data_IF_736080064597
#
_entry.id   IF_736080064597
#
_cell.length_a   1.000
_cell.length_b   1.000
_cell.length_c   1.000
_cell.angle_alpha   90.00
_cell.angle_beta   90.00
_cell.angle_gamma   90.00
#
_symmetry.space_group_name_H-M   'P 1'
#
loop_
_entity.id
_entity.type
_entity.pdbx_description
1 polymer ?
#
# COMPACT_ATOMS: atom_id res chain seq x y z
N UNK A 1 -13.19 19.25 0.09
CA UNK A 1 -13.06 20.40 1.00
C UNK A 1 -14.93 21.07 1.17
N UNK A 2 -15.72 19.94 2.09
CA UNK A 2 -17.04 20.39 2.77
C UNK A 2 -16.99 21.86 2.72
N UNK A 3 -17.85 22.80 2.07
CA UNK A 3 -18.24 24.31 1.69
C UNK A 3 -18.65 24.96 3.12
N UNK A 4 -19.17 24.32 3.96
CA UNK A 4 -19.47 24.68 5.50
C UNK A 4 -18.86 25.01 6.27
N UNK A 5 -17.02 24.43 6.15
CA UNK A 5 -15.82 24.37 7.19
C UNK A 5 -15.61 22.56 8.45
N UNK A 6 -17.09 21.55 7.97
CA UNK A 6 -17.25 20.78 8.88
C UNK A 6 -16.17 19.44 8.53
N UNK A 7 -15.06 19.77 8.95
CA UNK A 7 -14.44 17.77 9.36
C UNK A 7 -14.86 17.25 9.33
N UNK A 8 -15.72 16.87 7.91
CA UNK A 8 -16.66 15.07 8.14
C UNK A 8 -16.06 14.23 8.16
N UNK A 9 -14.07 14.26 8.01
CA UNK A 9 -13.53 13.33 8.60
C UNK A 9 -13.06 13.02 9.89
N UNK A 10 -13.34 14.12 10.74
CA UNK A 10 -13.24 13.76 12.22
C UNK A 10 -14.19 13.67 12.64
N UNK A 11 -15.31 13.78 12.21
CA UNK A 11 -16.85 13.70 12.60
C UNK A 11 -17.03 11.90 12.51
N UNK A 12 -16.73 11.59 11.36
CA UNK A 12 -16.68 9.93 11.40
C UNK A 12 -15.95 9.01 12.13
N UNK A 13 -14.49 9.57 12.27
CA UNK A 13 -13.69 9.04 12.86
C UNK A 13 -14.18 8.52 14.42
N UNK A 14 -14.48 10.08 15.00
CA UNK A 14 -14.88 9.92 16.29
C UNK A 14 -16.39 9.24 16.47
N UNK A 15 -17.12 9.30 15.65
CA UNK A 15 -18.69 8.41 15.10
C UNK A 15 -18.25 6.79 15.22
N UNK A 16 -17.06 5.98 14.46
CA UNK A 16 -16.83 4.88 14.09
C UNK A 16 -16.00 4.62 15.75
N UNK A 17 -15.34 5.15 16.20
CA UNK A 17 -15.22 4.93 17.64
C UNK A 17 -15.98 4.74 18.68
N UNK A 18 -16.71 5.33 18.79
CA UNK A 18 -17.62 5.34 19.46
C UNK A 18 -18.65 4.05 18.92
N UNK A 19 -19.54 4.48 18.09
CA UNK A 19 -19.93 2.79 17.41
C UNK A 19 -19.43 1.99 17.58
N UNK A 20 -18.25 1.79 17.71
CA UNK A 20 -17.39 0.23 17.48
C UNK A 20 -16.78 0.01 18.77
N UNK A 21 -16.98 0.80 20.22
CA UNK A 21 -16.21 0.42 21.24
C UNK A 21 -17.18 -0.27 21.76
N UNK A 22 -16.56 -1.69 22.01
CA UNK A 22 -16.84 -2.65 23.38
C UNK A 22 -17.48 -3.80 22.01
N UNK A 23 -17.97 -3.04 20.88
CA UNK A 23 -18.60 -4.36 19.80
C UNK A 23 -17.19 -4.68 18.26
N UNK A 24 -17.14 -6.13 18.11
CA UNK A 24 -16.67 -6.34 17.10
C UNK A 24 -16.86 -5.64 15.96
N UNK A 25 -15.49 -5.02 15.25
CA UNK A 25 -15.65 -4.18 13.72
C UNK A 25 -15.74 -5.20 12.59
N UNK A 26 -16.22 -4.73 11.44
CA UNK A 26 -16.33 -5.48 9.95
C UNK A 26 -15.10 -5.95 10.01
N UNK A 27 -14.91 -7.16 9.05
CA UNK A 27 -13.67 -7.58 8.52
C UNK A 27 -12.55 -6.59 7.63
N UNK A 28 -13.50 -5.99 6.67
CA UNK A 28 -12.85 -4.87 6.23
C UNK A 28 -11.91 -3.47 7.00
N UNK A 29 -12.58 -3.35 8.29
CA UNK A 29 -11.67 -2.44 8.88
C UNK A 29 -10.51 -3.07 10.01
N UNK A 30 -10.69 -4.41 9.95
CA UNK A 30 -9.33 -4.57 10.24
C UNK A 30 -8.48 -5.03 9.57
N UNK A 31 -8.95 -5.53 8.09
CA UNK A 31 -7.88 -5.85 6.83
C UNK A 31 -7.35 -4.92 6.19
N UNK A 32 -8.29 -3.81 6.10
CA UNK A 32 -7.60 -2.19 5.56
C UNK A 32 -6.94 -1.50 6.32
N UNK A 33 -7.56 -1.41 8.04
CA UNK A 33 -6.96 -0.52 8.67
C UNK A 33 -5.27 -1.07 9.10
N UNK A 34 -5.19 -2.38 8.87
CA UNK A 34 -4.15 -2.77 9.24
C UNK A 34 -2.84 -3.35 7.91
N UNK A 35 -3.69 -2.84 7.16
CA UNK A 35 -3.52 -3.47 5.80
C UNK A 35 -1.56 -3.06 5.41
N UNK A 36 -0.75 -2.09 5.38
CA UNK A 36 0.31 -2.16 5.73
C UNK A 36 1.39 -2.87 6.40
N UNK A 37 0.95 -3.45 7.59
CA UNK A 37 1.28 -4.73 8.01
C UNK A 37 1.14 -5.64 7.40
N UNK A 38 -0.42 -6.09 7.03
CA UNK A 38 -0.17 -7.64 6.15
C UNK A 38 0.71 -7.32 5.17
N UNK A 39 0.54 -6.45 4.03
CA UNK A 39 1.38 -6.58 3.18
C UNK A 39 3.06 -6.37 3.40
N UNK A 40 3.19 -5.87 4.74
CA UNK A 40 4.85 -6.18 4.75
C UNK A 40 5.36 -7.42 5.39
N UNK A 41 3.74 -8.38 5.71
CA UNK A 41 3.76 -9.41 6.58
C UNK A 41 4.12 -10.76 5.50
N UNK A 42 2.97 -10.24 4.13
CA UNK A 42 2.82 -11.49 2.68
C UNK A 42 4.07 -11.06 1.75
N UNK A 43 4.85 -9.93 1.89
CA UNK A 43 6.13 -9.45 1.28
C UNK A 43 7.16 -10.54 0.65
N UNK A 44 7.05 -11.15 1.91
CA UNK A 44 8.47 -12.47 1.59
C UNK A 44 7.63 -13.67 0.90
N UNK A 45 6.38 -13.59 0.81
CA UNK A 45 5.36 -14.99 0.20
C UNK A 45 4.55 -14.25 -1.22
N UNK A 46 5.27 -13.43 -1.67
CA UNK A 46 4.89 -12.48 -3.39
C UNK A 46 4.50 -13.47 -3.91
N UNK A 47 5.10 -14.55 -4.32
CA UNK A 47 5.01 -15.57 -5.48
C UNK A 47 3.97 -16.49 -5.41
N UNK A 48 4.02 -17.45 -3.80
CA UNK A 48 3.19 -18.18 -3.15
C UNK A 48 1.76 -17.62 -3.29
N UNK A 49 1.28 -16.51 -2.88
CA UNK A 49 0.38 -15.93 -2.53
C UNK A 49 -0.29 -15.37 -3.52
N UNK A 50 0.58 -14.80 -4.91
CA UNK A 50 -0.12 -14.30 -6.01
C UNK A 50 -0.62 -15.42 -6.52
N UNK A 51 -0.03 -16.71 -6.91
CA UNK A 51 -0.21 -18.18 -7.18
C UNK A 51 -1.59 -18.59 -6.79
N UNK A 52 -1.94 -18.54 -5.24
CA UNK A 52 -2.92 -18.95 -4.49
C UNK A 52 -4.05 -18.08 -4.88
N UNK A 53 -4.16 -17.04 -5.16
CA UNK A 53 -4.72 -16.05 -5.42
C UNK A 53 -5.60 -16.01 -7.42
N UNK A 54 -5.13 -16.90 -7.80
CA UNK A 54 -5.20 -17.44 -9.20
C UNK A 54 -5.98 -18.50 -8.78
N UNK A 55 -5.98 -19.32 -8.21
CA UNK A 55 -7.06 -20.21 -7.50
C UNK A 55 -8.49 -19.21 -7.14
N UNK A 56 -9.60 -19.61 -8.54
CA UNK A 56 -11.17 -18.48 -8.12
C UNK A 56 -11.39 -18.91 -6.58
N UNK A 57 -12.09 -20.53 -6.11
CA UNK A 57 -12.58 -20.54 -4.87
C UNK A 57 -11.63 -20.17 -3.70
N UNK A 58 -10.45 -20.15 -3.83
CA UNK A 58 -9.17 -19.31 -2.40
C UNK A 58 -9.42 -18.12 -2.64
N UNK A 59 -9.44 -17.49 -3.99
CA UNK A 59 -9.54 -15.67 -4.07
C UNK A 59 -10.90 -15.96 -3.96
N UNK A 60 -11.86 -16.06 -4.20
CA UNK A 60 -13.65 -15.89 -2.88
C UNK A 60 -13.29 -16.02 -1.56
N UNK A 61 -12.97 -16.87 -1.11
CA UNK A 61 -12.61 -16.89 0.18
C UNK A 61 -11.59 -16.04 0.93
N UNK A 62 -10.97 -15.79 0.32
CA UNK A 62 -10.12 -14.85 0.83
C UNK A 62 -10.80 -13.12 1.01
N UNK A 63 -11.50 -13.04 -0.57
CA UNK A 63 -12.51 -11.88 -0.52
C UNK A 63 -13.32 -11.73 0.96
N UNK A 64 -13.98 -13.05 0.82
CA UNK A 64 -15.03 -13.11 2.26
C UNK A 64 -14.21 -12.48 3.55
N UNK A 65 -13.31 -13.02 3.41
CA UNK A 65 -12.68 -13.18 5.10
C UNK A 65 -11.78 -11.67 5.03
N UNK A 66 -11.70 -10.86 3.75
CA UNK A 66 -11.13 -9.52 4.23
C UNK A 66 -12.18 -9.02 4.16
N UNK A 67 -13.42 -9.11 3.65
CA UNK A 67 -14.53 -8.26 3.72
C UNK A 67 -14.36 -7.12 2.09
N UNK A 68 -14.06 -7.63 1.35
CA UNK A 68 -13.83 -7.25 -0.03
C UNK A 68 -14.95 -7.74 -1.31
N UNK A 69 -15.35 -6.81 -1.97
CA UNK A 69 -16.78 -6.76 -2.76
C UNK A 69 -15.89 -7.86 -3.73
N UNK A 70 -16.38 -9.19 -3.96
CA UNK A 70 -16.09 -10.34 -4.76
C UNK A 70 -15.99 -9.64 -6.13
N UNK A 71 -16.60 -8.13 -6.55
CA UNK A 71 -16.53 -7.44 -8.16
C UNK A 71 -15.34 -7.49 -8.13
N UNK A 72 -14.35 -7.06 -7.02
CA UNK A 72 -12.99 -6.17 -7.01
C UNK A 72 -12.09 -7.11 -7.17
N UNK A 73 -10.60 -7.33 -7.72
CA UNK A 73 -9.81 -7.62 -8.47
C UNK A 73 -8.45 -7.69 -6.86
N UNK A 74 -8.19 -8.49 -6.73
CA UNK A 74 -6.87 -9.03 -5.54
C UNK A 74 -5.50 -8.13 -6.71
N UNK A 75 -5.34 -7.08 -5.48
CA UNK A 75 -4.29 -6.53 -6.40
C UNK A 75 -3.00 -7.79 -6.29
N UNK A 76 -2.24 -7.61 -7.05
CA UNK A 76 -0.86 -8.70 -7.07
C UNK A 76 0.37 -8.25 -6.24
N UNK A 77 0.75 -9.01 -5.60
CA UNK A 77 2.09 -8.66 -4.91
C UNK A 77 2.84 -8.31 -5.62
N UNK A 78 3.94 -7.39 -5.46
CA UNK A 78 5.51 -6.90 -5.95
C UNK A 78 6.53 -8.11 -4.91
N UNK A 79 7.21 -8.89 -5.72
CA UNK A 79 8.03 -9.63 -5.60
C UNK A 79 8.81 -9.05 -4.90
N UNK A 80 9.53 -7.68 -5.40
CA UNK A 80 10.48 -6.67 -4.90
C UNK A 80 9.86 -5.57 -4.36
N UNK A 81 9.72 -5.42 -3.68
CA UNK A 81 9.36 -4.17 -2.99
C UNK A 81 10.27 -2.74 -3.37
N UNK A 82 9.81 -1.84 -3.58
CA UNK A 82 10.21 -0.57 -3.93
C UNK A 82 11.72 -0.06 -2.87
N UNK A 83 11.60 -0.16 -1.77
CA UNK A 83 12.40 0.14 -1.07
C UNK A 83 14.02 -0.32 -1.33
N UNK A 84 13.52 -1.96 -1.26
CA UNK A 84 14.47 -2.77 -1.30
C UNK A 84 15.14 -2.50 -2.55
N UNK A 85 14.70 -2.74 -3.98
CA UNK A 85 14.94 -1.89 -5.21
C UNK A 85 16.23 -0.94 -5.35
N UNK A 86 15.36 0.42 -4.17
CA UNK A 86 16.00 1.36 -4.13
C UNK A 86 17.20 1.54 -3.29
N UNK A 87 17.43 0.60 -2.40
CA UNK A 87 18.48 -0.02 -1.78
C UNK A 87 19.42 -0.71 -2.71
N UNK A 88 19.05 -1.57 -3.03
CA UNK A 88 20.17 -2.21 -4.05
C UNK A 88 20.74 -1.75 -5.08
N UNK A 89 20.02 -0.74 -5.73
CA UNK A 89 19.91 0.39 -7.01
C UNK A 89 21.45 1.65 -6.51
N UNK A 90 21.09 1.96 -4.91
CA UNK A 90 22.01 3.04 -4.43
C UNK A 90 23.46 2.34 -3.89
N UNK A 91 23.79 1.43 -4.65
CA UNK A 91 25.04 0.61 -4.08
C UNK A 91 26.27 1.89 -4.06
N UNK A 92 26.88 1.84 -3.00
CA UNK A 92 27.69 2.78 -2.39
C UNK A 92 28.03 3.65 -3.61
N UNK A 93 26.78 5.16 -3.34
CA UNK A 93 27.55 6.38 -3.59
C UNK A 93 26.17 6.54 -5.20
N UNK A 94 25.12 6.32 -4.68
CA UNK A 94 24.09 7.22 -6.11
C UNK A 94 23.97 8.92 -4.96
N UNK A 95 24.16 9.57 -5.52
CA UNK A 95 23.05 10.86 -5.10
C UNK A 95 22.89 10.94 -5.94
N UNK A 96 21.50 10.71 -6.02
CA UNK A 96 19.94 11.02 -6.50
C UNK A 96 19.93 12.52 -7.13
N UNK A 97 20.97 13.38 -6.40
CA UNK A 97 20.35 14.34 -6.79
C UNK A 97 21.63 15.42 -7.21
N UNK A 98 22.51 16.40 -7.59
CA UNK A 98 23.41 17.38 -7.41
C UNK A 98 23.27 18.33 -6.25
N UNK A 99 24.24 18.60 -5.36
CA UNK A 99 24.58 18.83 -4.65
C UNK A 99 23.75 20.29 -3.83
N UNK A 100 22.62 20.50 -5.04
CA UNK A 100 21.95 22.06 -4.72
C UNK A 100 20.83 21.88 -4.70
N UNK A 101 20.05 20.58 -4.78
CA UNK A 101 18.87 20.47 -4.57
C UNK A 101 18.63 18.84 -4.08
N UNK A 102 17.60 19.74 -3.04
CA UNK A 102 16.89 17.83 -2.20
C UNK A 102 15.45 17.95 -2.46
N UNK A 103 15.34 16.68 -3.21
CA UNK A 103 14.02 15.97 -3.42
C UNK A 103 13.85 14.92 -2.90
N UNK A 104 12.55 14.59 -2.04
CA UNK A 104 12.20 13.44 -1.03
C UNK A 104 11.14 12.70 -2.01
N UNK A 105 11.37 11.86 -2.73
CA UNK A 105 10.23 10.66 -2.96
C UNK A 105 9.55 9.84 -1.59
N UNK A 106 8.53 9.89 -0.76
CA UNK A 106 8.05 9.05 -0.38
C UNK A 106 7.16 7.98 -1.12
N UNK A 107 7.37 6.86 -0.88
CA UNK A 107 6.68 5.60 -1.21
C UNK A 107 5.63 5.44 -0.11
N UNK A 108 4.48 5.40 -0.69
CA UNK A 108 3.20 4.98 -0.26
C UNK A 108 3.24 3.39 0.31
N UNK A 109 2.30 2.60 0.57
CA UNK A 109 1.97 1.16 1.14
C UNK A 109 1.77 0.54 -0.29
N UNK A 110 0.94 1.26 -0.85
CA UNK A 110 0.53 0.88 -2.85
C UNK A 110 2.44 0.53 -3.31
N UNK A 111 2.69 1.89 -3.41
CA UNK A 111 4.28 1.67 -4.41
C UNK A 111 4.97 0.84 -3.46
N UNK A 112 4.93 1.36 -2.25
CA UNK A 112 6.16 -0.01 -1.84
C UNK A 112 5.82 -1.59 -2.22
N UNK A 113 4.70 -1.92 -2.02
CA UNK A 113 4.21 -3.64 -1.89
C UNK A 113 3.47 -3.90 -2.79
N UNK A 114 3.05 -2.84 -4.13
CA UNK A 114 1.52 -3.63 -4.69
C UNK A 114 2.37 -3.20 -6.42
N UNK A 115 2.73 -1.67 -6.37
CA UNK A 115 2.87 -1.21 -7.70
C UNK A 115 4.16 -0.08 -7.64
N UNK A 116 5.31 -0.80 -7.53
CA UNK A 116 6.90 -0.20 -7.48
C UNK A 116 6.96 0.23 -8.87
N UNK A 117 6.68 0.22 -9.76
CA UNK A 117 7.18 0.65 -11.00
C UNK A 117 6.71 1.80 -11.25
N UNK A 118 6.03 2.65 -10.15
CA UNK A 118 5.74 4.01 -10.15
C UNK A 118 6.68 4.79 -9.40
N UNK A 119 7.22 4.20 -8.28
CA UNK A 119 8.33 4.53 -7.87
C UNK A 119 9.66 4.87 -8.26
N UNK A 120 9.61 3.79 -9.42
CA UNK A 120 10.99 3.21 -10.09
C UNK A 120 10.85 4.79 -11.42
N UNK A 121 9.55 4.59 -11.67
CA UNK A 121 9.44 5.93 -12.99
C UNK A 121 9.76 7.21 -12.55
N UNK A 122 9.57 7.41 -10.95
CA UNK A 122 9.92 8.68 -10.39
C UNK A 122 10.74 8.80 -10.40
N UNK A 123 11.74 8.45 -10.06
CA UNK A 123 12.96 8.20 -9.52
C UNK A 123 13.38 8.61 -11.24
N UNK A 124 13.45 7.75 -12.05
CA UNK A 124 14.50 8.08 -13.45
C UNK A 124 13.98 9.16 -14.03
N UNK A 125 13.04 9.69 -13.94
CA UNK A 125 12.59 11.28 -13.99
C UNK A 125 13.28 12.21 -13.01
N UNK A 126 13.30 12.22 -12.39
CA UNK A 126 14.20 13.00 -11.38
C UNK A 126 15.52 12.64 -11.45
N UNK A 127 16.03 11.55 -12.07
CA UNK A 127 17.87 11.71 -12.46
C UNK A 127 17.81 12.41 -13.47
N UNK A 128 17.06 12.19 -14.61
CA UNK A 128 16.96 13.17 -15.87
C UNK A 128 16.75 14.54 -16.10
N UNK A 129 16.00 14.87 -14.94
CA UNK A 129 15.81 16.10 -14.74
C UNK A 129 16.86 16.78 -13.90
N UNK A 130 17.93 16.25 -13.61
CA UNK A 130 18.93 16.63 -12.50
C UNK A 130 20.24 16.93 -13.65
#
# INVERSE_FOLDING_TARGET
DCPVGVDMATYKAEFLHHHYRGRLRPAAHYAMGRLPRWLRLARPFARPLNALVRLRPLAALAKRLAGIAPERTIPVLATQAYSRWLLRRQGKGTRILSSDRVVALWADTFTEHLYPQAGRAAVRVLEEAT
#
